data_IF_208681758396
#
_entry.id   IF_208681758396
#
_cell.length_a   1.000
_cell.length_b   1.000
_cell.length_c   1.000
_cell.angle_alpha   90.00
_cell.angle_beta   90.00
_cell.angle_gamma   90.00
#
_symmetry.space_group_name_H-M   'P 1'
#
loop_
_entity.id
_entity.type
_entity.pdbx_description
1 polymer ?
#
# COMPACT_ATOMS: atom_id res chain seq x y z
N UNK A 1 -16.76 -5.30 15.06
CA UNK A 1 -15.76 -6.26 14.01
C UNK A 1 -14.80 -5.81 12.73
N UNK A 2 -14.09 -5.65 13.22
CA UNK A 2 -12.92 -5.34 12.01
C UNK A 2 -13.08 -5.57 11.01
N UNK A 3 -13.26 -4.81 9.96
CA UNK A 3 -13.59 -6.00 8.30
C UNK A 3 -12.13 -5.81 7.75
N UNK A 4 -11.69 -7.52 8.16
CA UNK A 4 -10.43 -7.96 7.22
C UNK A 4 -10.83 -8.31 5.95
N UNK A 5 -10.90 -7.20 5.14
CA UNK A 5 -10.87 -7.44 3.76
C UNK A 5 -9.63 -7.43 3.33
N UNK A 6 -9.30 -9.11 3.08
CA UNK A 6 -8.19 -9.87 2.71
C UNK A 6 -8.96 -9.59 0.99
N UNK A 7 -8.22 -8.78 0.41
CA UNK A 7 -8.35 -8.17 -1.29
C UNK A 7 -8.03 -9.43 -2.03
N UNK A 8 -9.01 -11.01 -1.77
CA UNK A 8 -9.30 -11.81 -2.50
C UNK A 8 -9.39 -11.01 -3.87
N UNK A 9 -8.20 -10.83 -4.59
CA UNK A 9 -7.99 -10.40 -6.10
C UNK A 9 -9.63 -10.52 -7.08
N UNK A 10 -9.92 -9.45 -7.03
CA UNK A 10 -11.34 -9.32 -8.21
C UNK A 10 -12.29 -7.97 -8.83
N UNK A 11 -11.62 -6.88 -8.02
CA UNK A 11 -12.03 -5.59 -9.17
C UNK A 11 -10.77 -4.45 -8.39
N UNK A 12 -9.93 -4.66 -7.50
CA UNK A 12 -8.73 -3.58 -7.13
C UNK A 12 -7.57 -3.26 -7.95
N UNK A 13 -7.29 -4.33 -8.77
CA UNK A 13 -6.35 -4.03 -9.35
C UNK A 13 -6.77 -4.29 -11.17
N UNK A 14 -6.83 -3.25 -11.77
CA UNK A 14 -7.22 -2.93 -13.28
C UNK A 14 -6.02 -4.21 -13.73
N UNK A 15 -7.41 -5.19 -14.28
CA UNK A 15 -6.67 -6.19 -14.37
C UNK A 15 -5.41 -6.11 -16.04
N UNK A 16 -5.45 -4.83 -16.16
CA UNK A 16 -4.80 -4.54 -17.52
C UNK A 16 -3.53 -3.65 -17.07
N UNK A 17 -3.38 -3.24 -15.98
CA UNK A 17 -2.38 -2.27 -14.66
C UNK A 17 -1.84 -2.96 -13.62
N UNK A 18 -0.96 -3.74 -13.41
CA UNK A 18 -0.21 -4.26 -12.52
C UNK A 18 0.27 -3.46 -11.46
N UNK A 19 -0.64 -2.08 -11.05
CA UNK A 19 -0.17 -0.73 -10.80
C UNK A 19 -1.10 -0.78 -9.09
N UNK A 20 -0.64 -0.28 -7.79
CA UNK A 20 -1.95 0.34 -6.83
C UNK A 20 -2.51 1.49 -7.69
N UNK A 21 -3.92 1.24 -7.91
CA UNK A 21 -4.28 2.96 -8.37
C UNK A 21 -4.54 3.61 -7.01
N UNK A 22 -4.73 5.09 -7.48
CA UNK A 22 -4.93 5.96 -6.66
C UNK A 22 -6.19 5.91 -6.21
N UNK A 23 -7.36 5.33 -6.36
CA UNK A 23 -8.85 5.17 -5.46
C UNK A 23 -8.75 4.33 -4.63
N UNK A 24 -7.35 3.81 -4.40
CA UNK A 24 -7.10 2.90 -2.68
C UNK A 24 -7.13 3.92 -1.72
N UNK A 25 -6.95 4.79 -1.66
CA UNK A 25 -7.16 5.94 -1.20
C UNK A 25 -8.52 6.22 -1.15
N UNK A 26 -10.40 5.99 -1.04
CA UNK A 26 -11.38 5.82 -1.31
C UNK A 26 -11.87 4.84 -0.22
N UNK A 27 -10.65 4.02 0.65
CA UNK A 27 -11.00 2.89 1.14
C UNK A 27 -10.59 3.72 2.50
N UNK A 28 -11.48 4.75 2.96
CA UNK A 28 -11.10 5.26 4.41
C UNK A 28 -10.90 4.63 5.46
N UNK A 29 -11.89 3.53 5.39
CA UNK A 29 -12.03 2.62 6.82
C UNK A 29 -11.41 1.29 6.93
N UNK A 30 -10.26 1.49 5.90
CA UNK A 30 -9.47 0.03 5.61
C UNK A 30 -8.65 -0.09 6.51
N UNK A 31 -8.54 -1.33 7.60
CA UNK A 31 -6.97 -0.93 8.80
C UNK A 31 -6.38 -1.79 8.02
N UNK A 32 -6.62 -3.53 6.99
CA UNK A 32 -6.03 -3.86 6.66
C UNK A 32 -5.54 -4.14 5.21
N UNK A 33 -4.03 -3.46 4.79
CA UNK A 33 -3.98 -3.60 2.90
C UNK A 33 -2.87 -5.02 3.05
N UNK A 34 -3.51 -5.71 2.77
CA UNK A 34 -2.80 -6.90 1.97
C UNK A 34 -2.83 -7.30 0.41
N UNK A 35 -1.47 -7.24 -0.10
CA UNK A 35 -1.13 -7.59 -1.85
C UNK A 35 0.27 -7.98 -1.97
N UNK A 36 0.61 -8.77 -1.08
CA UNK A 36 1.61 -9.41 -1.39
C UNK A 36 2.08 -10.71 -1.81
N UNK A 37 3.17 -11.33 -2.14
CA UNK A 37 3.21 -12.23 -3.30
C UNK A 37 2.71 -11.87 -4.63
N UNK A 38 2.87 -10.47 -5.48
CA UNK A 38 2.49 -10.45 -5.96
C UNK A 38 3.10 -9.90 -7.37
N UNK A 39 3.31 -9.19 -8.59
CA UNK A 39 4.11 -8.84 -9.47
C UNK A 39 3.38 -6.92 -9.84
N UNK A 40 3.01 -6.44 -8.81
CA UNK A 40 2.59 -5.24 -8.89
C UNK A 40 4.04 -4.20 -9.21
N UNK A 41 4.02 -3.46 -9.90
CA UNK A 41 4.88 -2.53 -10.79
C UNK A 41 4.29 -0.75 -10.50
N UNK A 42 5.32 0.13 -10.41
CA UNK A 42 5.07 1.28 -10.39
C UNK A 42 5.36 1.80 -8.58
N UNK A 43 4.62 3.22 -8.55
CA UNK A 43 5.39 3.49 -7.37
C UNK A 43 3.65 3.27 -6.73
N UNK A 44 4.07 3.64 -4.88
CA UNK A 44 3.14 3.82 -3.89
C UNK A 44 2.18 4.83 -4.28
N UNK A 45 0.90 4.76 -4.31
CA UNK A 45 -0.03 6.32 -4.66
C UNK A 45 0.01 7.11 -3.57
N UNK A 46 -0.09 8.36 -3.65
CA UNK A 46 0.30 9.36 -2.20
C UNK A 46 -0.83 8.94 -1.31
N UNK A 47 -2.04 8.41 -2.46
CA UNK A 47 -3.58 8.25 -1.52
C UNK A 47 -3.15 7.31 -1.00
N UNK A 48 -2.58 6.67 -0.43
CA UNK A 48 -2.70 5.04 0.33
C UNK A 48 -2.37 5.98 1.40
N UNK A 49 -1.14 7.08 1.82
CA UNK A 49 -0.63 7.38 2.53
C UNK A 49 -1.76 8.56 3.46
N UNK A 50 -2.83 8.91 3.20
CA UNK A 50 -3.86 9.25 3.49
C UNK A 50 -4.96 8.43 4.12
N UNK A 51 -4.79 7.45 4.15
CA UNK A 51 -5.66 6.57 5.13
C UNK A 51 -4.95 6.32 6.85
N UNK A 52 -5.57 7.01 7.33
CA UNK A 52 -5.37 7.04 8.98
C UNK A 52 -6.18 6.14 9.63
N UNK A 53 -7.25 5.32 8.88
CA UNK A 53 -7.14 4.18 9.36
C UNK A 53 -6.33 2.91 9.59
N UNK A 54 -5.51 2.38 8.66
CA UNK A 54 -4.67 1.78 8.53
C UNK A 54 -3.60 1.51 9.81
N UNK A 55 -3.79 0.43 9.93
CA UNK A 55 -2.95 -0.80 11.07
C UNK A 55 -1.98 -1.60 10.25
N UNK A 56 -2.14 -1.68 9.40
CA UNK A 56 -0.95 -3.14 8.62
C UNK A 56 -0.99 -2.81 7.19
N UNK A 57 -0.18 -3.14 6.69
CA UNK A 57 0.30 -3.06 5.07
C UNK A 57 1.59 -3.91 4.71
N UNK A 58 1.01 -4.93 3.99
CA UNK A 58 1.73 -5.88 3.57
C UNK A 58 1.81 -5.93 2.01
N UNK A 59 3.04 -5.29 1.66
CA UNK A 59 3.00 -5.09 -0.13
C UNK A 59 4.65 -5.68 -0.46
N UNK A 60 5.07 -6.84 0.44
CA UNK A 60 6.14 -7.46 0.29
C UNK A 60 6.19 -8.34 -0.69
N UNK A 61 7.52 -8.54 -1.41
CA UNK A 61 7.60 -9.63 -2.67
C UNK A 61 6.85 -8.82 -4.13
N UNK A 62 7.28 -7.66 -4.57
CA UNK A 62 6.60 -7.22 -5.54
C UNK A 62 7.45 -6.18 -6.39
N UNK A 63 7.09 -5.51 -7.45
CA UNK A 63 7.93 -5.22 -8.07
C UNK A 63 7.59 -3.48 -8.06
N UNK A 64 7.14 -3.18 -6.91
CA UNK A 64 7.44 -1.58 -6.50
C UNK A 64 8.59 -0.95 -6.14
N UNK A 65 8.51 0.09 -6.85
CA UNK A 65 9.19 1.12 -7.15
C UNK A 65 9.43 2.68 -6.89
N UNK A 66 9.97 3.79 -6.57
CA UNK A 66 10.37 4.83 -6.11
C UNK A 66 10.83 4.96 -5.08
N UNK A 67 10.49 6.22 -4.46
CA UNK A 67 10.84 6.58 -3.17
C UNK A 67 9.56 6.64 -1.95
N UNK A 68 9.81 6.71 -0.53
CA UNK A 68 8.80 6.43 0.59
C UNK A 68 8.64 7.67 0.95
N UNK A 69 7.64 8.66 0.41
CA UNK A 69 7.47 9.98 0.81
C UNK A 69 7.14 10.43 2.15
N UNK A 70 7.60 11.22 2.38
CA UNK A 70 7.40 11.81 3.93
C UNK A 70 5.98 11.61 4.84
N UNK A 71 5.05 11.64 4.02
CA UNK A 71 3.52 11.62 3.86
C UNK A 71 3.09 10.19 4.41
N UNK A 72 3.97 9.37 4.76
CA UNK A 72 4.08 7.85 5.72
C UNK A 72 4.19 8.48 6.73
N UNK A 73 4.34 9.45 7.12
CA UNK A 73 3.60 9.94 9.01
C UNK A 73 2.85 10.66 9.02
N UNK A 74 1.74 10.42 8.10
CA UNK A 74 0.36 10.46 8.02
C UNK A 74 -0.70 9.44 8.65
N UNK A 75 -0.36 7.90 8.05
CA UNK A 75 -0.53 6.89 8.86
C UNK A 75 -0.05 6.60 10.30
N UNK A 76 -0.64 7.78 11.04
CA UNK A 76 -0.74 7.75 12.54
C UNK A 76 -1.11 6.19 13.41
N UNK A 77 -1.82 5.54 12.63
CA UNK A 77 -2.62 4.29 13.61
C UNK A 77 -1.54 3.11 12.97
N UNK A 78 -0.75 3.07 11.74
CA UNK A 78 0.01 2.31 11.14
C UNK A 78 0.98 1.61 12.59
N UNK A 79 0.93 0.19 12.65
CA UNK A 79 1.67 -1.25 13.32
C UNK A 79 3.02 -1.45 12.85
N UNK A 80 2.33 -1.96 11.72
CA UNK A 80 3.23 -3.07 10.58
C UNK A 80 3.03 -2.07 9.08
N UNK A 81 4.30 -2.33 8.68
CA UNK A 81 4.30 -1.87 7.39
C UNK A 81 5.91 -2.76 6.95
N UNK A 82 5.15 -4.15 5.69
CA UNK A 82 5.82 -4.76 5.19
C UNK A 82 6.17 -4.54 3.67
N UNK A 83 7.66 -4.33 3.65
CA UNK A 83 8.09 -3.45 1.88
C UNK A 83 9.14 -4.83 1.36
N UNK A 84 9.36 -5.38 2.11
CA UNK A 84 10.75 -6.21 1.52
C UNK A 84 10.12 -6.92 -0.03
N UNK A 85 11.73 -7.21 -0.38
CA UNK A 85 11.41 -7.63 -1.66
C UNK A 85 10.93 -6.75 -2.76
N UNK A 86 10.69 -5.29 -2.74
CA UNK A 86 11.00 -4.48 -3.48
C UNK A 86 11.77 -3.53 -4.44
N UNK A 87 12.04 -3.02 -5.36
CA UNK A 87 12.58 -2.12 -5.73
C UNK A 87 12.15 -0.55 -5.09
N UNK A 88 12.27 -0.43 -4.16
CA UNK A 88 12.55 0.83 -3.47
C UNK A 88 13.96 1.34 -3.43
N UNK A 89 13.88 2.57 -3.48
CA UNK A 89 15.18 3.61 -3.62
C UNK A 89 14.80 4.67 -3.59
N UNK A 90 16.13 5.23 -2.66
CA UNK A 90 16.31 7.22 -2.03
C UNK A 90 16.37 7.18 -0.35
N UNK A 91 16.02 8.00 -0.22
CA UNK A 91 16.58 8.96 1.19
C UNK A 91 15.48 9.09 1.93
N UNK A 92 15.56 8.37 3.18
CA UNK A 92 14.50 8.78 4.79
C UNK A 92 14.86 10.07 4.86
N UNK A 93 14.46 11.30 4.50
CA UNK A 93 14.73 12.55 5.12
C UNK A 93 13.36 13.01 6.04
N UNK A 94 13.89 12.39 7.31
CA UNK A 94 12.66 13.30 8.60
C UNK A 94 12.61 14.74 8.48
#
# INVERSE_FOLDING_TARGET
>A
MPQILYARAAPLLSFEKRIIPREIGDLVNLVILGVEMNQITGSIPNSLFNMSSLRRVSLGRNNLKGSLPREIGNLTKMQVLYLYENRFSGTYSK
#
